data_IF_848727785577
#
_entry.id   IF_848727785577
#
_cell.length_a   1.000
_cell.length_b   1.000
_cell.length_c   1.000
_cell.angle_alpha   90.00
_cell.angle_beta   90.00
_cell.angle_gamma   90.00
#
_symmetry.space_group_name_H-M   'P 1'
#
loop_
_entity.id
_entity.type
_entity.pdbx_description
1 polymer ?
#
# COMPACT_ATOMS: atom_id res chain seq x y z
N UNK A 1 61.63 -35.05 -14.99
CA UNK A 1 61.19 -34.38 -15.93
C UNK A 1 59.52 -34.51 -15.33
N UNK A 2 58.95 -33.63 -15.64
CA UNK A 2 57.21 -32.83 -15.80
C UNK A 2 57.32 -33.16 -13.57
N UNK A 3 57.02 -32.16 -13.82
CA UNK A 3 56.05 -31.60 -11.93
C UNK A 3 55.02 -31.78 -12.39
N UNK A 4 53.82 -31.90 -11.82
CA UNK A 4 52.69 -31.58 -12.16
C UNK A 4 51.79 -30.84 -10.59
N UNK A 5 51.69 -29.77 -10.93
CA UNK A 5 50.74 -28.73 -9.87
C UNK A 5 49.69 -29.14 -9.43
N UNK A 6 49.45 -29.55 -8.55
CA UNK A 6 47.67 -29.43 -8.02
C UNK A 6 47.12 -28.27 -8.40
N UNK A 7 45.94 -27.81 -8.94
CA UNK A 7 45.47 -26.61 -9.33
C UNK A 7 43.74 -27.24 -8.49
N UNK A 8 44.17 -26.65 -7.32
CA UNK A 8 42.36 -26.46 -6.82
C UNK A 8 41.76 -25.74 -7.17
N UNK A 9 40.34 -25.76 -7.83
CA UNK A 9 39.92 -24.11 -8.24
C UNK A 9 38.69 -24.00 -6.86
N UNK A 10 39.23 -22.85 -5.97
CA UNK A 10 38.10 -22.86 -5.52
C UNK A 10 37.10 -21.47 -6.35
N UNK A 11 35.84 -22.44 -6.28
CA UNK A 11 34.76 -21.44 -6.86
C UNK A 11 34.40 -20.53 -5.71
N UNK A 12 34.50 -19.38 -5.91
CA UNK A 12 34.18 -18.04 -4.91
C UNK A 12 32.77 -18.22 -5.73
N UNK A 13 31.72 -18.43 -5.22
CA UNK A 13 30.13 -18.07 -5.35
C UNK A 13 30.05 -16.71 -4.82
N UNK A 14 30.06 -15.66 -5.70
CA UNK A 14 29.95 -14.05 -4.94
C UNK A 14 28.47 -13.87 -5.34
N UNK A 15 27.58 -14.06 -3.48
CA UNK A 15 26.41 -13.87 -3.58
C UNK A 15 25.98 -12.10 -3.15
N UNK A 16 25.35 -11.82 -4.49
CA UNK A 16 25.32 -10.47 -4.23
C UNK A 16 24.26 -10.29 -3.00
N UNK A 17 24.58 -9.43 -2.15
CA UNK A 17 23.37 -9.20 -1.54
C UNK A 17 22.66 -8.00 -1.91
N UNK A 18 21.39 -8.39 -2.20
CA UNK A 18 20.07 -7.03 -2.86
C UNK A 18 20.35 -6.39 -1.38
N UNK A 19 20.78 -5.37 -1.81
CA UNK A 19 20.85 -4.08 -0.65
C UNK A 19 19.47 -3.38 -0.65
N UNK A 20 18.77 -3.50 0.30
CA UNK A 20 17.38 -2.65 0.13
C UNK A 20 18.15 -1.14 0.43
N UNK A 21 17.17 -0.13 -0.75
CA UNK A 21 17.93 1.12 -0.92
C UNK A 21 17.62 2.00 0.38
N UNK A 22 18.11 1.69 2.00
CA UNK A 22 17.94 2.74 2.92
C UNK A 22 18.23 4.44 2.18
N UNK A 23 17.22 4.98 2.14
CA UNK A 23 17.72 6.77 2.21
C UNK A 23 17.83 7.09 3.15
N UNK A 24 18.76 7.48 4.30
CA UNK A 24 19.18 8.00 5.43
C UNK A 24 19.18 10.21 4.90
N UNK A 25 18.86 10.50 5.89
CA UNK A 25 18.86 11.96 5.85
C UNK A 25 19.99 12.99 5.21
N UNK A 26 20.02 14.25 4.22
CA UNK A 26 20.23 15.04 5.27
C UNK A 26 20.08 16.09 3.96
N UNK A 27 19.47 16.97 4.64
CA UNK A 27 19.33 18.75 3.90
C UNK A 27 18.48 19.39 4.20
N UNK A 28 18.50 20.17 5.36
CA UNK A 28 17.53 21.71 5.59
C UNK A 28 17.55 22.34 4.26
N UNK A 29 16.44 22.09 3.42
CA UNK A 29 16.10 22.81 2.62
C UNK A 29 14.57 23.05 2.73
N UNK A 30 14.25 24.55 2.68
CA UNK A 30 12.87 25.08 2.47
C UNK A 30 12.06 24.34 2.03
N UNK A 31 10.56 24.30 2.94
CA UNK A 31 9.60 23.45 2.13
C UNK A 31 9.14 23.89 1.18
N UNK A 32 9.68 23.74 -0.29
CA UNK A 32 8.71 23.77 -1.33
C UNK A 32 7.43 23.22 -1.31
N UNK A 33 6.60 23.82 -1.38
CA UNK A 33 5.47 22.61 -2.05
C UNK A 33 5.69 22.53 -3.18
N UNK A 34 5.97 21.76 -3.61
CA UNK A 34 6.01 21.18 -5.33
C UNK A 34 4.96 21.55 -5.53
N UNK A 35 4.98 22.30 -6.98
CA UNK A 35 3.62 22.20 -7.12
C UNK A 35 3.18 20.81 -7.84
N UNK A 36 1.92 20.94 -8.35
CA UNK A 36 1.68 19.67 -9.03
C UNK A 36 2.60 19.19 -10.32
N UNK A 37 2.80 18.31 -10.68
CA UNK A 37 3.30 17.85 -11.72
C UNK A 37 2.37 18.12 -12.77
N UNK A 38 2.83 18.35 -14.03
CA UNK A 38 2.02 17.95 -15.47
C UNK A 38 1.78 16.67 -15.80
N UNK A 39 -0.08 16.38 -16.31
CA UNK A 39 -0.30 15.02 -17.36
C UNK A 39 0.69 14.25 -17.93
N UNK A 40 1.69 15.27 -18.42
CA UNK A 40 2.54 14.83 -19.58
C UNK A 40 3.76 13.80 -18.20
N UNK A 41 4.20 14.50 -17.12
CA UNK A 41 4.90 13.23 -16.02
C UNK A 41 4.08 12.16 -15.80
N UNK A 42 2.88 11.79 -15.53
CA UNK A 42 2.07 11.08 -15.11
C UNK A 42 1.58 9.43 -16.23
N UNK A 43 1.59 10.83 -17.80
CA UNK A 43 1.49 9.60 -18.69
C UNK A 43 3.02 8.92 -18.90
N UNK A 44 4.19 9.87 -19.12
CA UNK A 44 5.55 9.31 -19.12
C UNK A 44 5.94 8.36 -18.65
N UNK A 45 5.52 8.39 -16.44
CA UNK A 45 5.76 7.43 -15.92
C UNK A 45 4.83 6.17 -16.24
N UNK A 46 3.63 5.89 -16.95
CA UNK A 46 2.70 5.14 -16.72
C UNK A 46 3.32 4.60 -18.60
N UNK A 47 3.78 5.28 -19.24
CA UNK A 47 4.59 4.36 -20.34
C UNK A 47 5.92 3.99 -20.09
N UNK A 48 6.59 4.39 -19.00
CA UNK A 48 7.68 3.21 -18.44
C UNK A 48 7.15 2.26 -17.77
N UNK A 49 6.38 2.34 -17.47
CA UNK A 49 5.86 1.16 -16.65
C UNK A 49 5.54 0.12 -18.05
N UNK A 50 4.47 0.43 -18.88
CA UNK A 50 4.29 -0.68 -19.60
C UNK A 50 5.51 -1.31 -20.64
N UNK A 51 6.36 0.01 -20.43
CA UNK A 51 7.27 -0.33 -21.94
C UNK A 51 8.35 -1.48 -20.41
N UNK A 52 8.65 -1.53 -19.01
CA UNK A 52 9.33 -1.90 -18.47
C UNK A 52 8.55 -3.27 -18.37
N UNK A 53 7.79 -3.93 -18.14
CA UNK A 53 7.05 -4.87 -17.86
C UNK A 53 6.67 -5.67 -18.83
N UNK A 54 6.95 -5.09 -20.23
CA UNK A 54 6.25 -5.91 -21.34
C UNK A 54 7.43 -7.19 -21.18
N UNK A 55 7.10 -8.24 -21.63
CA UNK A 55 7.72 -9.25 -21.92
C UNK A 55 8.58 -9.73 -20.25
N UNK A 56 8.42 -9.34 -19.71
CA UNK A 56 9.30 -9.73 -18.16
C UNK A 56 8.43 -10.36 -17.34
N UNK A 57 7.24 -11.01 -17.69
CA UNK A 57 6.53 -12.59 -17.25
C UNK A 57 5.49 -11.72 -15.91
N UNK A 58 5.78 -10.25 -15.23
CA UNK A 58 5.06 -9.88 -13.97
C UNK A 58 3.41 -10.34 -14.14
N UNK A 59 3.04 -10.52 -12.83
CA UNK A 59 1.42 -10.35 -12.76
C UNK A 59 0.85 -8.86 -12.80
N UNK A 60 -0.44 -9.38 -12.75
CA UNK A 60 -1.29 -8.37 -12.72
C UNK A 60 -0.87 -7.17 -12.08
N UNK A 61 -0.67 -6.20 -12.17
CA UNK A 61 -0.08 -5.24 -11.17
C UNK A 61 -2.01 -3.90 -10.67
N UNK A 62 -1.39 -3.41 -9.49
CA UNK A 62 -2.28 -2.60 -8.48
C UNK A 62 -1.70 -1.12 -7.88
N UNK A 63 -2.22 -0.46 -7.77
CA UNK A 63 -3.45 -0.23 -7.67
C UNK A 63 -4.64 -0.14 -8.69
N UNK A 64 -5.81 0.02 -9.09
CA UNK A 64 -6.79 0.19 -10.09
C UNK A 64 -8.55 0.45 -9.44
N UNK A 65 -9.11 0.77 -11.10
CA UNK A 65 -9.93 0.85 -10.64
C UNK A 65 -10.97 -0.15 -10.26
N UNK A 66 -11.69 -0.53 -9.11
CA UNK A 66 -12.39 -1.60 -8.95
C UNK A 66 -14.11 -0.94 -9.54
N UNK A 67 -14.56 -0.65 -9.95
CA UNK A 67 -15.81 -0.36 -10.82
C UNK A 67 -15.73 -0.88 -12.10
N UNK A 68 -14.37 -0.53 -12.71
CA UNK A 68 -13.81 -1.18 -14.01
C UNK A 68 -13.62 -2.86 -14.02
N UNK A 69 -14.17 -3.65 -14.26
CA UNK A 69 -14.55 -5.47 -14.27
C UNK A 69 -12.80 -5.65 -15.43
N UNK A 70 -12.53 -4.73 -16.38
CA UNK A 70 -11.77 -4.86 -17.77
C UNK A 70 -10.41 -5.49 -16.47
N UNK A 71 -9.75 -6.43 -17.58
CA UNK A 71 -8.26 -6.62 -17.81
C UNK A 71 -8.06 -7.80 -18.27
N UNK A 72 -6.94 -7.63 -19.21
CA UNK A 72 -6.28 -8.42 -20.51
C UNK A 72 -5.11 -9.13 -19.85
N UNK A 73 -4.51 -9.37 -18.46
CA UNK A 73 -3.32 -9.86 -18.19
C UNK A 73 -3.51 -11.61 -17.46
N UNK A 74 -3.19 -12.43 -18.18
CA UNK A 74 -3.45 -13.62 -18.16
C UNK A 74 -2.60 -14.80 -17.25
N UNK A 75 -1.71 -13.97 -16.59
CA UNK A 75 -0.68 -14.10 -15.70
C UNK A 75 -1.83 -14.58 -14.25
N UNK A 76 -1.55 -16.20 -14.38
CA UNK A 76 -2.56 -16.83 -12.89
C UNK A 76 -1.84 -16.49 -11.80
N UNK A 77 -2.09 -16.49 -10.46
CA UNK A 77 -1.71 -17.27 -9.36
C UNK A 77 -2.63 -17.81 -8.57
N UNK A 78 -2.54 -18.66 -7.56
CA UNK A 78 -3.19 -19.33 -6.23
C UNK A 78 -3.91 -18.24 -6.01
N UNK A 79 -5.15 -17.92 -5.50
CA UNK A 79 -5.80 -17.08 -4.78
C UNK A 79 -5.14 -17.18 -3.47
N UNK A 80 -5.17 -16.31 -2.41
CA UNK A 80 -4.50 -16.26 -1.04
C UNK A 80 -5.78 -16.66 -0.31
N UNK A 81 -5.73 -17.69 0.95
CA UNK A 81 -6.53 -18.26 1.76
C UNK A 81 -6.96 -17.25 2.47
N UNK A 82 -8.09 -16.79 2.88
CA UNK A 82 -9.16 -16.74 4.02
C UNK A 82 -7.82 -15.60 4.76
N UNK A 83 -7.84 -13.95 4.90
CA UNK A 83 -6.96 -13.44 6.21
C UNK A 83 -6.96 -13.74 7.27
N UNK A 84 -8.27 -14.69 7.89
CA UNK A 84 -8.24 -15.17 8.87
C UNK A 84 -7.32 -16.51 8.73
N UNK A 85 -7.11 -16.66 8.29
CA UNK A 85 -6.19 -18.24 7.96
C UNK A 85 -4.81 -18.15 7.85
N UNK A 86 -4.17 -16.34 7.84
CA UNK A 86 -3.26 -16.26 7.39
C UNK A 86 -2.46 -15.35 8.56
N UNK A 87 -1.36 -14.80 8.55
CA UNK A 87 -0.66 -14.17 9.80
C UNK A 87 -0.86 -12.64 9.38
N UNK A 88 -0.73 -11.58 10.05
CA UNK A 88 -1.17 -10.48 9.54
C UNK A 88 0.41 -9.89 10.15
N UNK A 89 0.93 -9.66 9.11
CA UNK A 89 2.04 -8.98 8.97
C UNK A 89 2.59 -7.28 9.02
N UNK A 90 1.44 -6.76 8.40
CA UNK A 90 1.74 -5.32 8.20
C UNK A 90 0.60 -4.37 8.45
N UNK A 91 0.31 -3.40 9.16
CA UNK A 91 -0.85 -2.38 8.82
C UNK A 91 0.14 -1.14 8.25
N UNK A 92 -0.42 -0.53 7.37
CA UNK A 92 0.14 1.10 7.15
C UNK A 92 -1.45 1.47 6.11
N UNK A 93 -0.83 2.99 5.83
CA UNK A 93 -2.06 3.52 5.26
C UNK A 93 -1.73 4.77 4.30
N UNK A 94 -2.45 5.24 3.61
CA UNK A 94 -1.63 6.47 2.12
C UNK A 94 -2.46 7.56 2.86
N UNK A 95 -2.11 8.57 1.98
CA UNK A 95 -3.12 9.75 1.97
C UNK A 95 -3.69 9.85 0.85
N UNK A 96 -5.31 9.87 0.62
CA UNK A 96 -6.08 9.43 0.13
C UNK A 96 -5.98 8.12 -0.37
N UNK A 97 -6.82 7.54 -1.66
CA UNK A 97 -7.05 6.24 -1.42
C UNK A 97 -6.04 6.17 -2.84
N UNK A 98 -5.21 4.76 -3.09
CA UNK A 98 -4.52 4.29 -3.70
C UNK A 98 -6.04 3.59 -5.28
N UNK A 99 -6.17 2.65 -4.74
CA UNK A 99 -7.60 2.06 -5.44
C UNK A 99 -8.72 4.06 -5.85
N UNK A 100 -9.32 3.37 -6.82
CA UNK A 100 -10.87 4.04 -7.03
C UNK A 100 -11.77 3.17 -7.35
N UNK A 101 -13.24 3.54 -6.69
CA UNK A 101 -13.96 3.03 -7.28
C UNK A 101 -15.12 3.55 -5.83
N UNK A 102 -16.16 3.04 -5.95
CA UNK A 102 -16.99 3.27 -5.16
C UNK A 102 -17.69 4.77 -4.56
N UNK A 103 -17.28 4.79 -3.33
CA UNK A 103 -17.31 6.15 -2.73
C UNK A 103 -16.00 7.29 -2.41
N UNK A 104 -15.09 6.35 -3.58
CA UNK A 104 -13.99 7.14 -3.57
C UNK A 104 -13.21 7.45 -4.98
N UNK A 105 -13.48 8.27 -6.09
CA UNK A 105 -13.60 8.41 -7.28
C UNK A 105 -13.19 9.70 -7.50
N UNK A 106 -13.02 10.95 -6.79
CA UNK A 106 -12.51 11.77 -6.80
C UNK A 106 -10.93 12.13 -6.74
N UNK A 107 -10.62 12.36 -7.99
CA UNK A 107 -8.94 12.93 -8.07
C UNK A 107 -8.24 13.67 -7.75
N UNK A 108 -7.34 13.63 -6.35
CA UNK A 108 -6.87 14.72 -5.77
C UNK A 108 -5.98 15.25 -6.82
N UNK A 109 -5.69 14.90 -8.15
CA UNK A 109 -4.36 15.69 -8.65
C UNK A 109 -3.44 14.81 -8.63
N UNK A 110 -1.90 15.03 -9.92
CA UNK A 110 -1.27 14.74 -9.89
C UNK A 110 -0.01 14.67 -8.95
N UNK A 111 -0.41 15.75 -7.96
CA UNK A 111 0.72 15.92 -6.88
C UNK A 111 2.14 16.49 -7.25
N UNK A 112 3.28 15.50 -6.37
CA UNK A 112 4.59 16.09 -6.62
C UNK A 112 5.69 14.87 -7.70
N UNK A 113 4.38 13.83 -8.66
CA UNK A 113 5.00 12.98 -9.15
C UNK A 113 5.50 11.84 -8.47
N UNK A 114 5.60 11.91 -7.19
CA UNK A 114 6.13 10.76 -6.19
C UNK A 114 5.22 10.20 -5.38
N UNK A 115 3.88 10.38 -5.49
CA UNK A 115 2.63 9.81 -5.02
C UNK A 115 1.86 10.61 -3.74
N UNK A 116 2.40 11.53 -3.39
CA UNK A 116 2.23 12.49 -2.51
C UNK A 116 1.23 13.77 -3.08
N UNK A 117 0.34 14.07 -2.32
CA UNK A 117 -0.71 14.44 -2.80
C UNK A 117 -1.85 14.33 -3.98
N UNK A 118 -1.39 13.28 -4.35
CA UNK A 118 -2.39 12.40 -5.07
C UNK A 118 -3.36 11.33 -4.58
N UNK A 119 -4.05 10.63 -5.68
CA UNK A 119 -4.48 9.63 -4.90
C UNK A 119 -6.34 10.28 -5.83
N UNK A 120 -7.20 9.28 -4.57
CA UNK A 120 -8.69 9.38 -4.69
C UNK A 120 -9.10 9.89 -3.50
N UNK A 121 -10.25 10.65 -3.40
CA UNK A 121 -10.57 11.23 -2.27
C UNK A 121 -12.42 10.72 -2.38
N UNK A 122 -12.77 10.85 -1.29
CA UNK A 122 -14.16 10.29 -0.56
C UNK A 122 -14.90 11.56 -1.32
N UNK A 123 -16.02 11.07 -1.59
CA UNK A 123 -16.85 11.62 -2.76
C UNK A 123 -18.13 12.33 -1.60
N UNK A 124 -18.67 11.74 -0.92
CA UNK A 124 -19.40 12.16 0.41
C UNK A 124 -19.46 13.29 1.15
N UNK A 125 -20.10 13.80 1.71
CA UNK A 125 -20.53 15.44 2.58
C UNK A 125 -20.00 15.03 3.90
N UNK A 126 -19.60 16.16 4.53
CA UNK A 126 -19.21 16.14 5.88
C UNK A 126 -19.83 17.50 6.48
N UNK A 127 -20.28 17.41 7.87
CA UNK A 127 -20.56 18.90 8.40
C UNK A 127 -19.53 19.66 8.52
N UNK A 128 -19.54 21.24 9.03
CA UNK A 128 -18.66 21.78 9.18
C UNK A 128 -18.36 21.70 10.72
N UNK A 129 -18.82 20.59 11.85
CA UNK A 129 -18.25 20.49 12.96
C UNK A 129 -17.18 18.94 12.59
N UNK A 130 -17.59 18.54 11.40
CA UNK A 130 -16.87 17.07 11.27
C UNK A 130 -15.49 17.50 11.02
N UNK A 131 -15.35 18.93 9.85
CA UNK A 131 -14.59 19.49 9.03
C UNK A 131 -13.52 20.66 9.80
N UNK A 132 -14.07 20.51 11.55
CA UNK A 132 -13.63 21.53 12.11
C UNK A 132 -12.16 21.04 12.79
N UNK A 133 -10.88 22.39 12.60
CA UNK A 133 -9.53 22.04 12.49
C UNK A 133 -9.23 21.42 13.94
N UNK A 134 -8.13 20.92 14.10
CA UNK A 134 -7.68 20.35 15.44
C UNK A 134 -6.83 21.14 16.00
N UNK A 135 -6.18 20.97 17.19
CA UNK A 135 -5.49 21.80 17.55
C UNK A 135 -4.01 21.41 17.57
N UNK A 136 -3.72 20.28 17.13
CA UNK A 136 -2.24 19.96 17.12
C UNK A 136 -2.35 19.12 15.29
N UNK A 137 -0.85 18.59 15.02
CA UNK A 137 -0.41 17.89 14.29
C UNK A 137 -1.11 16.87 14.15
N UNK A 138 -1.09 16.21 13.17
CA UNK A 138 -1.80 14.78 13.20
C UNK A 138 -1.14 13.82 11.72
N UNK A 139 -0.18 12.99 12.41
CA UNK A 139 0.65 12.05 11.80
C UNK A 139 1.76 12.79 11.35
N UNK A 140 2.77 14.00 11.43
CA UNK A 140 3.35 14.50 10.67
C UNK A 140 4.03 14.41 9.77
N UNK A 141 4.23 14.98 8.62
CA UNK A 141 5.36 14.28 7.23
C UNK A 141 6.49 15.29 7.12
N UNK A 142 7.88 15.25 5.78
CA UNK A 142 7.99 15.76 5.35
C UNK A 142 7.06 16.66 4.08
N UNK A 143 5.99 15.66 3.91
CA UNK A 143 5.20 16.20 2.91
C UNK A 143 3.74 16.67 3.59
N UNK A 144 3.30 16.97 4.75
CA UNK A 144 2.06 17.48 5.54
C UNK A 144 2.00 16.58 6.61
N UNK A 145 0.90 16.95 7.22
CA UNK A 145 0.13 16.32 7.97
C UNK A 145 -1.35 15.78 7.53
N UNK A 146 -1.90 15.00 8.42
CA UNK A 146 -3.33 14.43 8.40
C UNK A 146 -4.58 16.43 8.83
N UNK A 147 -5.50 15.86 8.24
CA UNK A 147 -6.57 17.24 8.32
C UNK A 147 -7.75 16.49 8.31
N UNK A 148 -8.45 17.30 9.34
CA UNK A 148 -10.47 16.31 9.26
C UNK A 148 -10.62 16.86 7.53
N UNK A 149 -11.18 15.57 6.93
CA UNK A 149 -11.75 15.61 5.48
C UNK A 149 -11.36 14.47 4.56
N UNK A 150 -9.43 15.10 5.02
CA UNK A 150 -8.37 14.23 4.51
C UNK A 150 -9.18 12.69 4.31
N UNK A 151 -9.39 11.78 3.20
CA UNK A 151 -8.63 10.27 3.06
C UNK A 151 -8.16 9.74 2.91
N UNK A 152 -8.13 8.36 3.52
CA UNK A 152 -6.91 7.30 3.88
C UNK A 152 -7.50 5.90 3.31
N UNK A 153 -6.87 5.42 2.47
CA UNK A 153 -6.92 3.88 2.57
C UNK A 153 -5.90 3.20 3.08
N UNK A 154 -6.50 2.37 4.17
CA UNK A 154 -5.63 1.25 5.03
C UNK A 154 -5.35 0.02 4.32
N UNK A 155 -4.28 -0.69 4.32
CA UNK A 155 -4.05 -2.04 4.15
C UNK A 155 -3.50 -3.02 5.05
N UNK A 156 -4.05 -4.05 5.52
CA UNK A 156 -4.31 -4.83 5.98
C UNK A 156 -3.63 -5.92 5.69
N UNK A 157 -2.10 -6.01 5.74
CA UNK A 157 -1.58 -7.51 4.81
C UNK A 157 -1.06 -8.44 5.60
N UNK A 158 -1.50 -9.63 4.91
CA UNK A 158 -1.53 -10.60 5.85
C UNK A 158 -0.75 -11.97 4.63
N UNK A 159 0.04 -12.64 5.34
CA UNK A 159 0.77 -13.54 4.52
C UNK A 159 1.02 -14.53 5.20
N UNK A 160 1.05 -15.91 4.77
CA UNK A 160 0.80 -17.46 4.58
C UNK A 160 2.26 -17.91 5.11
N UNK A 161 3.61 -16.74 5.33
CA UNK A 161 4.53 -17.21 6.15
C UNK A 161 4.51 -17.53 7.38
N UNK A 162 5.42 -18.29 8.18
CA UNK A 162 5.32 -18.17 9.91
C UNK A 162 6.40 -16.63 9.54
N UNK A 163 5.57 -15.53 10.25
CA UNK A 163 6.32 -14.35 10.50
C UNK A 163 4.92 -13.70 11.93
N UNK A 164 5.79 -12.22 12.44
CA UNK A 164 5.65 -11.63 13.34
C UNK A 164 5.10 -10.23 12.47
N UNK A 165 3.43 -9.45 13.21
CA UNK A 165 3.78 -8.04 12.96
C UNK A 165 4.90 -6.79 12.88
N UNK A 166 5.32 -6.39 11.63
CA UNK A 166 6.00 -5.45 11.72
C UNK A 166 6.79 -4.09 11.15
N UNK A 167 7.47 -3.52 10.58
CA UNK A 167 7.63 -2.96 9.51
C UNK A 167 7.84 -2.91 8.34
N UNK A 168 7.29 -2.26 7.36
CA UNK A 168 7.61 -2.71 5.73
C UNK A 168 6.86 -3.78 4.96
N UNK A 169 6.83 -4.45 4.10
CA UNK A 169 6.48 -4.92 3.53
C UNK A 169 7.12 -6.17 3.79
N UNK A 170 9.00 -5.85 4.37
CA UNK A 170 9.86 -6.86 4.51
C UNK A 170 9.35 -7.81 5.99
N UNK A 171 8.60 -7.28 7.09
CA UNK A 171 7.70 -8.14 7.51
C UNK A 171 6.93 -9.07 7.10
N UNK A 172 6.20 -9.28 5.99
CA UNK A 172 5.68 -10.28 5.48
C UNK A 172 6.15 -11.20 4.81
N UNK A 173 7.55 -11.22 4.38
CA UNK A 173 8.43 -12.46 3.95
C UNK A 173 9.30 -12.79 4.56
N UNK A 174 9.57 -13.80 4.48
CA UNK A 174 10.95 -14.78 5.37
C UNK A 174 11.78 -15.57 4.59
N UNK A 175 13.12 -15.66 5.15
CA UNK A 175 14.51 -15.82 4.15
C UNK A 175 14.18 -17.12 3.93
N UNK A 176 13.12 -18.25 5.23
CA UNK A 176 13.14 -19.63 4.65
C UNK A 176 11.62 -19.83 3.10
N UNK A 177 11.13 -18.66 2.90
CA UNK A 177 10.08 -18.87 1.85
C UNK A 177 10.23 -17.65 1.25
N UNK A 178 10.66 -18.40 -0.06
CA UNK A 178 10.68 -17.09 -1.65
C UNK A 178 9.70 -16.88 -1.62
N UNK A 179 8.34 -16.99 -1.99
CA UNK A 179 7.00 -16.72 -2.10
C UNK A 179 5.90 -17.01 -1.42
N UNK A 180 5.93 -16.62 -0.55
CA UNK A 180 4.56 -16.83 0.05
C UNK A 180 3.40 -16.09 -0.57
N UNK A 181 2.08 -16.65 -0.27
CA UNK A 181 0.91 -16.23 -0.65
C UNK A 181 0.51 -14.41 -0.03
N UNK A 182 0.38 -13.17 -0.53
CA UNK A 182 -0.14 -12.73 0.09
C UNK A 182 -1.54 -11.93 0.23
N UNK A 183 -2.32 -11.57 1.14
CA UNK A 183 -3.98 -10.83 0.51
C UNK A 183 -3.63 -9.44 1.76
N UNK A 184 -4.01 -8.59 0.71
CA UNK A 184 -4.42 -7.06 1.45
C UNK A 184 -6.18 -7.29 1.86
N UNK A 185 -6.71 -7.08 2.93
CA UNK A 185 -7.77 -6.68 3.39
C UNK A 185 -7.36 -4.91 3.05
N UNK A 186 -8.55 -4.23 2.23
CA UNK A 186 -8.37 -2.61 2.42
C UNK A 186 -9.56 -2.03 2.72
N UNK A 187 -9.14 -0.94 3.62
CA UNK A 187 -11.02 -0.23 4.24
C UNK A 187 -10.31 1.39 3.44
N UNK A 188 -11.06 2.32 3.33
CA UNK A 188 -11.43 3.61 2.95
C UNK A 188 -11.40 4.75 4.02
N UNK A 189 -11.25 5.40 4.51
CA UNK A 189 -11.58 6.06 5.92
C UNK A 189 -11.68 7.62 5.29
N UNK A 190 -12.51 7.99 5.74
CA UNK A 190 -12.31 9.79 5.85
C UNK A 190 -12.60 10.04 7.45
N UNK A 191 -11.25 11.15 7.58
CA UNK A 191 -10.89 11.48 9.05
C UNK A 191 -11.78 12.61 9.31
N UNK A 192 -12.43 12.48 10.17
CA UNK A 192 -13.75 13.67 10.93
C UNK A 192 -12.99 13.94 12.80
N UNK A 193 -13.34 15.31 12.61
CA UNK A 193 -13.09 16.12 13.87
C UNK A 193 -14.59 15.46 15.00
N UNK A 194 -14.60 14.19 14.87
CA UNK A 194 -16.12 13.45 15.63
C UNK A 194 -15.49 12.73 16.68
N UNK A 195 -15.78 12.30 17.73
CA UNK A 195 -15.06 11.67 18.90
C UNK A 195 -16.10 10.06 18.94
N UNK A 196 -17.44 10.43 17.79
CA UNK A 196 -18.25 9.26 18.23
C UNK A 196 -17.96 8.81 16.65
N UNK A 197 -17.08 9.27 15.69
CA UNK A 197 -17.08 8.48 14.86
C UNK A 197 -15.50 7.15 15.33
N UNK A 198 -15.71 6.21 14.00
CA UNK A 198 -14.57 4.97 14.70
C UNK A 198 -13.65 5.18 14.97
N UNK A 199 -12.63 4.71 15.79
CA UNK A 199 -11.65 5.04 16.56
C UNK A 199 -10.55 3.86 15.89
N UNK A 200 -9.57 4.69 15.52
CA UNK A 200 -8.44 3.99 14.64
C UNK A 200 -7.75 3.15 15.13
N UNK A 201 -7.72 2.78 16.35
CA UNK A 201 -6.70 2.07 17.02
C UNK A 201 -7.64 0.63 17.61
N UNK A 202 -9.07 0.73 17.64
CA UNK A 202 -10.00 -0.48 17.58
C UNK A 202 -9.95 -0.91 15.77
N UNK A 203 -10.19 -0.23 15.16
CA UNK A 203 -9.99 -0.31 13.82
C UNK A 203 -8.25 -1.25 13.21
N UNK A 204 -7.44 -0.94 14.04
CA UNK A 204 -6.22 -1.62 13.75
C UNK A 204 -6.18 -2.60 15.01
N UNK A 205 -6.61 -3.22 15.82
CA UNK A 205 -6.78 -4.09 16.75
C UNK A 205 -5.85 -5.62 16.34
N UNK A 206 -5.28 -5.73 17.02
CA UNK A 206 -4.71 -7.19 16.86
C UNK A 206 -4.90 -8.08 17.64
N UNK A 207 -4.67 -9.09 17.21
CA UNK A 207 -5.33 -10.09 18.51
C UNK A 207 -3.79 -11.33 18.23
N UNK A 208 -3.52 -12.27 19.01
CA UNK A 208 -2.98 -13.60 18.63
C UNK A 208 -4.10 -14.59 19.12
N UNK A 209 -4.44 -15.41 17.41
CA UNK A 209 -5.45 -16.20 17.50
C UNK A 209 -4.52 -17.67 16.81
N UNK A 210 -4.08 -18.35 17.95
CA UNK A 210 -3.81 -19.80 17.02
C UNK A 210 -2.51 -19.53 16.73
N UNK A 211 -2.03 -20.01 15.49
CA UNK A 211 -0.68 -20.04 15.11
C UNK A 211 0.05 -18.62 14.48
N UNK A 212 -1.30 -17.43 14.80
CA UNK A 212 -0.05 -16.23 14.30
C UNK A 212 -1.30 -14.77 15.06
N UNK A 213 -0.64 -13.74 14.22
CA UNK A 213 -1.21 -12.48 14.67
C UNK A 213 -2.46 -12.28 13.57
N UNK A 214 -3.57 -11.48 13.95
CA UNK A 214 -4.84 -11.47 13.67
C UNK A 214 -4.96 -9.76 13.40
N UNK A 215 -5.43 -8.99 12.59
CA UNK A 215 -6.69 -7.93 12.72
C UNK A 215 -7.48 -8.16 12.38
N UNK A 216 -8.11 -7.58 14.09
CA UNK A 216 -9.92 -8.17 14.96
C UNK A 216 -10.22 -7.06 14.17
N UNK A 217 -10.08 -5.80 14.25
CA UNK A 217 -10.62 -4.73 14.16
C UNK A 217 -10.93 -4.47 12.59
N UNK A 218 -10.69 -5.30 11.42
CA UNK A 218 -11.68 -4.80 10.42
C UNK A 218 -13.02 -4.54 10.28
N UNK A 219 -13.40 -3.35 9.72
CA UNK A 219 -14.86 -3.35 9.90
C UNK A 219 -15.08 -4.57 8.33
N UNK A 220 -16.67 -4.83 8.99
CA UNK A 220 -17.08 -5.44 7.48
C UNK A 220 -18.28 -4.81 7.10
N UNK A 221 -18.63 -3.60 7.60
CA UNK A 221 -20.13 -2.89 7.04
C UNK A 221 -19.85 -1.78 6.12
N UNK A 222 -18.64 -2.21 5.65
CA UNK A 222 -18.22 -1.05 4.20
C UNK A 222 -18.33 -1.36 2.67
N UNK A 223 -19.64 -2.13 3.05
CA UNK A 223 -19.79 -2.89 1.73
C UNK A 223 -19.20 -3.86 1.42
N UNK A 224 -19.72 -4.66 0.53
CA UNK A 224 -19.08 -5.96 -0.46
C UNK A 224 -17.84 -5.98 -0.86
N UNK A 225 -16.75 -6.70 -0.46
CA UNK A 225 -15.64 -6.41 -1.26
C UNK A 225 -15.42 -6.68 -2.36
N UNK A 226 -14.82 -6.11 -3.10
CA UNK A 226 -14.14 -6.40 -4.69
C UNK A 226 -12.78 -7.10 -4.74
N UNK A 227 -12.74 -8.27 -5.28
CA UNK A 227 -11.52 -9.21 -5.42
C UNK A 227 -10.78 -9.21 -6.83
N UNK A 228 -9.63 -9.57 -6.52
CA UNK A 228 -8.87 -9.46 -7.66
C UNK A 228 -7.54 -9.82 -7.33
N UNK A 229 -6.79 -10.14 -8.04
CA UNK A 229 -5.42 -10.85 -8.44
C UNK A 229 -4.55 -9.56 -8.87
N UNK A 230 -3.75 -9.04 -8.15
CA UNK A 230 -2.74 -7.86 -8.66
C UNK A 230 -1.41 -7.60 -7.85
N UNK A 231 -0.56 -6.84 -7.40
CA UNK A 231 0.66 -6.51 -7.02
C UNK A 231 0.87 -5.83 -5.78
N UNK A 232 1.97 -5.67 -5.00
CA UNK A 232 1.99 -4.86 -4.23
C UNK A 232 2.01 -3.46 -5.09
N UNK A 233 1.60 -1.78 -4.02
CA UNK A 233 1.09 -0.88 -4.65
C UNK A 233 2.61 0.37 -4.02
N UNK A 234 2.43 1.43 -4.31
CA UNK A 234 3.74 2.30 -3.60
C UNK A 234 4.00 2.75 -4.85
N UNK A 235 4.55 4.22 -5.03
CA UNK A 235 5.20 5.27 -5.90
C UNK A 235 6.12 4.36 -6.34
N UNK A 236 6.98 3.71 -5.55
CA UNK A 236 8.19 3.08 -6.61
C UNK A 236 8.30 2.51 -6.99
N UNK A 237 6.86 1.95 -7.64
CA UNK A 237 6.39 1.05 -8.96
C UNK A 237 5.35 1.60 -9.90
N UNK A 238 5.77 3.00 -10.09
CA UNK A 238 5.03 3.87 -11.12
C UNK A 238 5.95 3.57 -12.18
N UNK A 239 6.97 3.44 -12.99
CA UNK A 239 7.97 3.36 -14.04
C UNK A 239 8.15 1.66 -13.88
N UNK A 240 8.08 0.81 -12.59
CA UNK A 240 8.35 -0.35 -12.47
C UNK A 240 7.15 -1.80 -12.09
N UNK A 241 7.20 -2.53 -12.45
CA UNK A 241 6.59 -3.92 -12.62
C UNK A 241 7.04 -4.26 -10.64
N UNK A 242 5.64 -4.30 -10.05
CA UNK A 242 6.02 -5.05 -8.54
C UNK A 242 6.30 -7.08 -9.47
N UNK A 243 7.01 -7.14 -8.47
CA UNK A 243 7.37 -9.17 -8.45
C UNK A 243 6.30 -9.65 -8.09
N UNK A 244 5.52 -9.03 -7.07
CA UNK A 244 4.81 -9.63 -5.72
C UNK A 244 3.42 -9.78 -6.62
N UNK A 245 2.80 -10.90 -5.87
CA UNK A 245 1.65 -11.99 -6.55
C UNK A 245 0.70 -11.58 -4.98
N UNK A 246 -0.46 -10.48 -4.85
CA UNK A 246 -1.32 -10.40 -4.24
C UNK A 246 -2.52 -10.26 -4.43
N UNK A 247 -3.54 -11.00 -3.52
CA UNK A 247 -4.94 -11.35 -3.31
C UNK A 247 -5.28 -9.69 -2.93
N UNK A 248 -6.22 -9.08 -3.72
CA UNK A 248 -7.05 -8.20 -3.02
C UNK A 248 -8.16 -7.99 -2.70
N UNK A 249 -8.30 -7.67 -1.81
CA UNK A 249 -9.78 -7.89 -1.22
C UNK A 249 -10.39 -5.57 -0.67
N UNK A 250 -11.22 -5.28 -1.30
CA UNK A 250 -11.32 -3.55 -1.72
C UNK A 250 -12.44 -3.53 -1.15
N UNK A 251 -13.27 -2.94 0.05
CA UNK A 251 -14.51 -2.33 0.40
C UNK A 251 -14.44 -1.06 -0.36
N UNK A 252 -15.84 -0.62 -0.81
CA UNK A 252 -16.05 0.13 -2.17
C UNK A 252 -16.70 1.33 -1.61
N UNK A 253 -16.80 1.75 0.10
CA UNK A 253 -17.77 2.18 1.15
C UNK A 253 -17.01 2.88 2.13
N UNK A 254 -16.91 3.81 2.15
CA UNK A 254 -16.05 4.92 3.15
C UNK A 254 -16.65 5.06 4.95
N UNK A 255 -15.68 4.62 5.47
CA UNK A 255 -16.17 4.52 6.87
C UNK A 255 -15.20 6.21 7.65
N UNK A 256 -16.64 6.85 8.40
CA UNK A 256 -15.86 7.86 8.85
C UNK A 256 -15.03 7.34 10.35
N UNK A 257 -13.88 7.83 10.77
CA UNK A 257 -12.64 8.06 11.68
C UNK A 257 -12.33 9.26 12.49
N UNK A 258 -12.26 9.08 13.99
CA UNK A 258 -12.17 9.86 14.60
C UNK A 258 -10.66 10.49 14.42
N UNK A 259 -10.07 11.54 13.56
CA UNK A 259 -8.66 12.50 13.38
C UNK A 259 -7.43 11.75 14.63
N UNK A 260 -8.27 11.83 15.36
CA UNK A 260 -7.28 12.26 16.91
C UNK A 260 -7.16 11.15 17.37
N UNK A 261 -7.61 9.88 17.26
CA UNK A 261 -7.38 8.33 17.06
C UNK A 261 -6.28 8.06 16.34
N UNK A 262 -6.45 8.51 15.44
CA UNK A 262 -5.09 8.41 14.03
C UNK A 262 -4.10 8.57 14.78
N UNK A 263 -4.09 9.98 14.69
CA UNK A 263 -2.99 11.05 15.42
C UNK A 263 -2.16 9.99 16.44
N UNK A 264 -3.13 9.82 17.63
CA UNK A 264 -2.73 8.56 18.34
C UNK A 264 -1.91 7.44 17.95
N UNK A 265 -2.75 6.46 16.91
CA UNK A 265 -1.59 5.56 16.55
C UNK A 265 -0.31 5.54 16.20
N UNK A 266 -0.54 6.80 15.07
CA UNK A 266 0.73 7.43 14.89
C UNK A 266 2.12 7.56 15.90
N UNK A 267 1.85 7.66 16.99
CA UNK A 267 2.83 8.25 17.94
C UNK A 267 3.54 7.06 18.42
N UNK A 268 2.69 5.63 18.15
CA UNK A 268 3.49 4.42 18.60
C UNK A 268 2.93 3.32 18.03
N UNK A 269 3.30 2.47 17.30
CA UNK A 269 2.53 0.84 16.95
C UNK A 269 3.79 0.12 16.40
N UNK A 270 3.42 -1.14 16.22
CA UNK A 270 4.13 -2.60 16.60
C UNK A 270 4.62 -2.18 14.77
N UNK A 271 4.38 -1.48 14.04
CA UNK A 271 4.70 -1.21 12.31
C UNK A 271 5.77 -0.17 11.99
N UNK A 272 5.67 0.61 13.42
CA UNK A 272 7.04 1.98 13.40
C UNK A 272 5.98 2.96 12.27
N UNK A 273 4.68 3.16 11.93
CA UNK A 273 3.93 3.61 11.14
C UNK A 273 3.78 5.31 11.46
N UNK A 274 4.41 5.86 11.47
CA UNK A 274 4.07 7.53 12.04
C UNK A 274 3.64 8.74 11.25
N UNK A 275 3.39 8.33 9.78
CA UNK A 275 2.73 9.25 8.66
C UNK A 275 2.27 8.39 7.45
N UNK A 276 1.22 9.31 6.87
CA UNK A 276 0.67 8.31 5.71
C UNK A 276 1.89 8.37 4.45
N UNK A 277 1.66 7.48 3.80
CA UNK A 277 1.94 7.41 2.44
C UNK A 277 1.20 7.39 1.63
N UNK A 278 2.60 8.39 0.33
CA UNK A 278 2.35 8.64 -0.99
C UNK A 278 1.42 7.42 -1.67
N UNK A 279 0.79 7.68 -2.63
CA UNK A 279 -0.04 6.72 -3.52
C UNK A 279 0.79 6.37 -4.88
N UNK A 280 0.71 5.36 -5.25
CA UNK A 280 1.22 4.81 -6.68
C UNK A 280 -0.25 5.25 -7.78
N UNK A 281 0.82 5.77 -9.22
CA UNK A 281 -0.05 5.88 -9.96
C UNK A 281 -1.41 4.96 -10.08
N UNK A 282 -2.58 5.09 -10.66
CA UNK A 282 -3.85 4.39 -10.94
C UNK A 282 -3.11 3.31 -11.99
N UNK A 283 -2.99 2.23 -12.11
CA UNK A 283 -2.79 1.38 -13.43
C UNK A 283 -4.34 1.51 -14.29
N UNK A 284 -3.59 1.84 -15.42
CA UNK A 284 -5.16 2.14 -16.43
C UNK A 284 -4.57 1.06 -17.89
N UNK A 285 -3.54 0.36 -17.98
CA UNK A 285 -3.29 -0.43 -18.85
C UNK A 285 -4.07 -1.74 -18.64
N UNK A 286 -4.88 -2.34 -19.51
CA UNK A 286 -5.99 -3.73 -19.28
C UNK A 286 -4.71 -4.85 -19.59
N UNK A 287 -3.86 -4.74 -20.14
CA UNK A 287 -2.83 -5.42 -20.36
C UNK A 287 -1.96 -5.89 -18.79
N UNK A 288 -1.50 -4.73 -18.03
CA UNK A 288 -1.49 -4.73 -16.58
C UNK A 288 -2.44 -5.42 -15.38
N UNK A 289 -4.03 -5.22 -16.02
CA UNK A 289 -4.69 -5.51 -14.95
C UNK A 289 -5.41 -6.98 -15.00
N UNK A 290 -6.07 -7.44 -14.21
CA UNK A 290 -7.06 -8.78 -13.82
C UNK A 290 -8.52 -8.33 -14.08
N UNK A 291 -8.69 -9.66 -14.94
CA UNK A 291 -10.29 -9.37 -14.92
C UNK A 291 -10.89 -9.64 -13.16
N UNK A 292 -11.71 -8.86 -13.38
CA UNK A 292 -12.61 -8.89 -11.66
C UNK A 292 -13.37 -9.75 -12.14
N UNK A 293 -13.75 -10.82 -11.24
CA UNK A 293 -14.68 -11.66 -11.30
C UNK A 293 -16.10 -11.73 -10.67
#
# INVERSE_FOLDING_TARGET
MKHIALAMAAGFMLASPAFASDHGHDSHGKTEAHAPVGDDVIAAQRAALAKNTKGAGFGPQSPRDIDSAAGNNARVFSAAPAHTAMNLCNIHFHKNAEHKGGEFTTYAGNGDGHGYLSGFKYNGQLSEAELAPVSHEICPSAHGSLYPGDTIEVHYVHSTADITPGPTLGSCLSESIGNPQLRVETQVYVLVNDKKAADFGKLTAISGKGKGAQATGIPSNTGTPVQYTGSTTGPGYNEKGSPYQVSWSVRPQVAKVNIDSVGKWCKGNVFNEDHAHGVRNLVQNPDLLSAIK
#
